data_IF_943528095305
#
_entry.id   IF_943528095305
#
_cell.length_a   1.000
_cell.length_b   1.000
_cell.length_c   1.000
_cell.angle_alpha   90.00
_cell.angle_beta   90.00
_cell.angle_gamma   90.00
#
_symmetry.space_group_name_H-M   'P 1'
#
loop_
_entity.id
_entity.type
_entity.pdbx_description
1 polymer ?
#
# COMPACT_ATOMS: atom_id res chain seq x y z
N UNK A 1 9.72 4.67 -17.29
CA UNK A 1 10.57 3.65 -16.22
C UNK A 1 10.33 4.04 -15.05
N UNK A 2 10.48 5.31 -14.97
CA UNK A 2 9.56 5.98 -13.29
C UNK A 2 9.02 5.12 -12.38
N UNK A 3 7.46 4.75 -13.10
CA UNK A 3 6.29 4.50 -12.78
C UNK A 3 6.27 3.11 -12.22
N UNK A 4 7.63 2.02 -12.68
CA UNK A 4 7.55 0.80 -11.76
C UNK A 4 7.58 0.56 -10.77
N UNK A 5 7.83 1.69 -10.14
CA UNK A 5 7.74 1.37 -8.12
C UNK A 5 6.72 1.00 -7.86
N UNK A 6 5.45 2.29 -8.50
CA UNK A 6 3.85 2.17 -8.46
C UNK A 6 3.81 0.34 -8.52
N UNK A 7 4.15 -0.30 -9.13
CA UNK A 7 3.82 -2.01 -9.34
C UNK A 7 4.45 -2.45 -7.60
N UNK A 8 5.41 -2.07 -6.96
CA UNK A 8 5.83 -2.48 -5.64
C UNK A 8 5.02 -2.65 -4.62
N UNK A 9 4.38 -0.87 -4.50
CA UNK A 9 3.32 -0.46 -4.07
C UNK A 9 1.99 -1.08 -4.08
N UNK A 10 1.46 -1.19 -5.32
CA UNK A 10 0.21 -2.65 -5.27
C UNK A 10 0.81 -3.78 -4.56
N UNK A 11 1.81 -4.27 -5.09
CA UNK A 11 2.01 -5.34 -4.15
C UNK A 11 2.12 -5.63 -3.16
N UNK A 12 2.78 -4.76 -2.40
CA UNK A 12 2.58 -4.48 -0.74
C UNK A 12 1.47 -3.97 -0.38
N UNK A 13 0.34 -3.35 -0.66
CA UNK A 13 -0.87 -3.02 -0.11
C UNK A 13 -1.59 -4.30 -0.48
N UNK A 14 -1.52 -5.00 -1.88
CA UNK A 14 -2.59 -6.39 -1.56
C UNK A 14 -1.69 -7.55 -0.69
N UNK A 15 -0.92 -7.65 -0.44
CA UNK A 15 -0.04 -8.18 0.58
C UNK A 15 -0.58 -8.29 1.99
N UNK A 16 -0.70 -6.74 2.57
CA UNK A 16 -1.39 -6.04 3.94
C UNK A 16 -2.64 -6.36 4.06
N UNK A 17 -3.16 -6.26 2.81
CA UNK A 17 -4.31 -6.54 2.85
C UNK A 17 -5.40 -8.05 2.48
N UNK A 18 -4.37 -9.03 1.88
CA UNK A 18 -4.23 -10.52 2.05
C UNK A 18 -4.07 -10.69 3.49
N UNK A 19 -3.05 -10.38 4.00
CA UNK A 19 -2.64 -11.08 5.40
C UNK A 19 -3.70 -10.42 6.76
N UNK A 20 -4.29 -9.71 6.30
CA UNK A 20 -5.30 -8.87 7.28
C UNK A 20 -6.72 -9.64 6.66
N UNK A 21 -6.78 -10.40 5.72
CA UNK A 21 -8.40 -11.06 5.60
C UNK A 21 -8.15 -12.40 6.11
N UNK A 22 -7.31 -12.76 5.57
CA UNK A 22 -6.59 -14.17 6.22
C UNK A 22 -6.57 -14.40 8.19
N UNK A 23 -6.22 -13.39 8.45
CA UNK A 23 -6.33 -13.03 9.69
C UNK A 23 -8.01 -12.98 10.13
N UNK A 24 -8.49 -11.95 9.92
CA UNK A 24 -9.78 -11.21 10.12
C UNK A 24 -11.14 -12.76 9.83
N UNK A 25 -10.59 -13.61 8.76
CA UNK A 25 -11.07 -14.97 8.69
C UNK A 25 -11.13 -15.84 9.99
N UNK A 26 -9.77 -16.11 10.34
CA UNK A 26 -9.65 -16.67 11.86
C UNK A 26 -10.15 -16.33 12.58
N UNK A 27 -10.57 -15.04 13.31
CA UNK A 27 -10.86 -14.30 14.47
C UNK A 27 -11.70 -12.83 13.87
N UNK A 28 -12.63 -13.30 13.44
CA UNK A 28 -13.76 -11.31 13.19
C UNK A 28 -13.79 -10.59 13.97
N UNK A 29 -13.88 -11.12 15.60
CA UNK A 29 -14.14 -10.41 16.21
C UNK A 29 -13.07 -9.52 16.81
N UNK A 30 -11.85 -10.08 16.94
CA UNK A 30 -10.63 -8.89 16.65
C UNK A 30 -10.35 -8.68 15.77
N UNK A 31 -11.14 -8.76 14.26
CA UNK A 31 -10.67 -8.14 13.18
C UNK A 31 -10.77 -6.53 13.50
N UNK A 32 -12.11 -5.99 13.58
CA UNK A 32 -12.12 -4.69 14.08
C UNK A 32 -11.38 -3.87 14.71
N UNK A 33 -10.33 -4.28 15.73
CA UNK A 33 -9.99 -3.43 16.76
C UNK A 33 -8.41 -3.59 16.01
N UNK A 34 -8.06 -4.33 14.55
CA UNK A 34 -7.24 -4.44 13.53
C UNK A 34 -7.06 -3.44 12.26
N UNK A 35 -8.12 -2.93 12.07
CA UNK A 35 -8.15 -2.51 11.33
C UNK A 35 -7.63 -1.04 10.91
N UNK A 36 -7.57 -0.16 12.13
CA UNK A 36 -6.36 1.15 12.29
C UNK A 36 -5.03 0.39 11.80
N UNK A 37 -4.52 -0.58 12.30
CA UNK A 37 -3.00 -1.21 12.24
C UNK A 37 -3.12 -1.59 10.39
N UNK A 38 -4.33 -2.09 10.16
CA UNK A 38 -4.56 -2.00 8.49
C UNK A 38 -4.07 -1.25 7.90
N UNK A 39 -4.98 -0.11 7.78
CA UNK A 39 -4.78 1.26 7.50
C UNK A 39 -3.34 1.85 7.91
N UNK A 40 -2.59 1.67 8.44
CA UNK A 40 -1.58 2.63 8.63
C UNK A 40 -0.44 1.50 7.68
N UNK A 41 -0.36 0.27 7.44
CA UNK A 41 0.41 -0.32 7.02
C UNK A 41 -0.06 -0.43 5.57
N UNK A 42 -1.30 0.17 5.07
CA UNK A 42 -1.45 0.26 3.56
C UNK A 42 -1.06 1.68 3.02
N UNK A 43 -1.26 2.35 4.26
CA UNK A 43 -0.81 4.06 3.95
C UNK A 43 0.89 4.17 3.65
N UNK A 44 1.44 3.27 4.29
CA UNK A 44 3.18 3.33 4.47
C UNK A 44 3.32 2.47 2.57
N UNK A 45 2.84 1.44 2.66
CA UNK A 45 2.86 0.67 1.33
C UNK A 45 2.19 1.85 0.59
N UNK A 46 1.32 2.28 0.41
CA UNK A 46 1.31 3.46 -0.61
C UNK A 46 2.20 4.94 -0.84
N UNK A 47 2.93 5.05 0.14
CA UNK A 47 3.57 5.95 0.21
C UNK A 47 4.76 6.10 -1.06
N UNK A 48 5.57 4.95 -1.14
CA UNK A 48 6.18 4.06 -1.78
C UNK A 48 6.03 4.40 -3.48
N UNK A 49 4.31 4.16 -3.30
CA UNK A 49 4.15 4.39 -4.74
C UNK A 49 3.77 6.20 -4.94
N UNK A 50 3.69 6.50 -4.46
CA UNK A 50 2.78 8.16 -4.85
C UNK A 50 4.54 8.94 -4.32
N UNK A 51 5.58 8.31 -4.14
CA UNK A 51 6.75 9.04 -4.73
C UNK A 51 7.69 8.64 -5.71
N UNK A 52 7.53 7.55 -5.83
CA UNK A 52 7.45 6.87 -7.53
C UNK A 52 6.54 7.78 -8.44
N UNK A 53 5.45 8.00 -8.37
CA UNK A 53 4.37 8.30 -9.15
C UNK A 53 5.27 10.39 -9.71
N UNK A 54 5.40 10.94 -7.95
CA UNK A 54 6.06 12.22 -8.09
C UNK A 54 7.43 12.44 -9.04
N UNK A 55 7.78 11.40 -8.92
CA UNK A 55 9.61 11.41 -9.78
C UNK A 55 8.82 11.62 -11.17
N UNK A 56 8.18 10.35 -11.31
CA UNK A 56 7.59 10.42 -13.01
C UNK A 56 6.94 11.48 -13.62
N UNK A 57 6.08 11.98 -12.52
CA UNK A 57 5.81 14.08 -12.83
C UNK A 57 7.01 14.82 -13.46
N UNK A 58 7.92 14.82 -12.05
CA UNK A 58 9.30 15.59 -12.40
C UNK A 58 9.81 15.46 -13.19
N UNK A 59 10.25 14.62 -14.10
CA UNK A 59 11.04 14.09 -14.85
C UNK A 59 9.70 14.22 -16.15
N UNK A 60 8.47 14.45 -16.28
CA UNK A 60 7.91 15.13 -17.13
C UNK A 60 6.97 16.41 -17.91
N UNK A 61 7.37 17.36 -16.61
CA UNK A 61 7.03 18.68 -16.46
C UNK A 61 7.69 19.42 -15.89
N UNK A 62 8.36 18.91 -14.82
CA UNK A 62 9.89 20.02 -14.60
C UNK A 62 11.18 19.75 -15.04
N UNK A 63 11.52 18.62 -16.12
CA UNK A 63 12.80 18.28 -16.54
C UNK A 63 12.43 18.87 -18.40
#
# INVERSE_FOLDING_TARGET
MACVGMAGAAMGVGNVAGNYLAGALRNPSAAASQTATLFIGMAFAEALGIFSFLVALLLLFAV
#
